data_IF_334262048422
#
_entry.id   IF_334262048422
#
_cell.length_a   1.000
_cell.length_b   1.000
_cell.length_c   1.000
_cell.angle_alpha   90.00
_cell.angle_beta   90.00
_cell.angle_gamma   90.00
#
_symmetry.space_group_name_H-M   'P 1'
#
loop_
_entity.id
_entity.type
_entity.pdbx_description
1 polymer ?
#
# COMPACT_ATOMS: atom_id res chain seq x y z
N UNK A 1 -10.10 -14.99 16.50
CA UNK A 1 -10.48 -14.39 15.13
C UNK A 1 -9.18 -13.30 14.12
N UNK A 2 -8.78 -13.73 13.40
CA UNK A 2 -7.84 -12.54 12.38
C UNK A 2 -8.18 -11.52 11.73
N UNK A 3 -9.16 -11.40 11.75
CA UNK A 3 -9.87 -10.44 11.01
C UNK A 3 -9.68 -8.75 11.09
N UNK A 4 -8.11 -8.31 11.68
CA UNK A 4 -8.24 -7.16 11.02
C UNK A 4 -7.55 -6.69 10.19
N UNK A 5 -7.81 -5.96 9.41
CA UNK A 5 -7.63 -5.03 7.81
C UNK A 5 -6.19 -4.35 7.86
N UNK A 6 -5.82 -3.81 9.53
CA UNK A 6 -4.06 -3.83 9.49
C UNK A 6 -3.44 -4.50 8.45
N UNK A 7 -2.04 -3.82 8.31
CA UNK A 7 -0.72 -4.17 7.29
C UNK A 7 -0.48 -5.45 8.44
N UNK A 8 0.15 -6.82 7.60
CA UNK A 8 0.59 -7.74 8.11
C UNK A 8 2.48 -7.38 8.90
N UNK A 9 2.11 -7.49 10.24
CA UNK A 9 3.74 -6.98 10.82
C UNK A 9 4.98 -8.45 10.30
N UNK A 10 6.50 -7.89 10.91
CA UNK A 10 7.37 -8.35 10.64
C UNK A 10 7.09 -9.54 11.77
N UNK A 11 6.35 -10.57 12.03
CA UNK A 11 6.14 -11.16 13.21
C UNK A 11 5.96 -12.40 13.05
N UNK A 12 5.51 -14.09 13.18
CA UNK A 12 5.25 -14.92 13.11
C UNK A 12 3.92 -14.86 12.74
N UNK A 13 2.98 -14.36 13.83
CA UNK A 13 1.94 -14.15 14.00
C UNK A 13 0.75 -13.86 12.39
N UNK A 14 1.65 -12.96 12.37
CA UNK A 14 1.45 -11.94 11.03
C UNK A 14 2.13 -13.40 9.70
N UNK A 15 2.99 -13.70 9.62
CA UNK A 15 3.61 -14.26 8.45
C UNK A 15 2.70 -15.52 8.35
N UNK A 16 1.69 -16.18 8.77
CA UNK A 16 0.97 -17.35 9.16
C UNK A 16 -0.55 -16.98 7.81
N UNK A 17 -0.16 -15.13 7.77
CA UNK A 17 -2.01 -14.47 7.48
C UNK A 17 -1.05 -14.42 6.03
N UNK A 18 0.15 -14.17 6.03
CA UNK A 18 0.72 -13.71 4.89
C UNK A 18 0.24 -14.95 3.65
N UNK A 19 -0.64 -14.72 2.72
CA UNK A 19 -0.57 -15.42 1.56
C UNK A 19 0.08 -14.94 0.23
N UNK A 20 0.21 -15.40 -0.77
CA UNK A 20 1.19 -15.64 -2.22
C UNK A 20 2.14 -14.92 -2.39
N UNK A 21 2.27 -13.77 -3.28
CA UNK A 21 3.35 -13.06 -3.56
C UNK A 21 4.92 -13.61 -3.38
N UNK A 22 5.14 -14.62 -3.80
CA UNK A 22 6.52 -15.77 -3.95
C UNK A 22 7.39 -14.96 -4.94
N UNK A 23 6.53 -14.59 -6.48
CA UNK A 23 7.43 -14.17 -7.39
C UNK A 23 7.53 -12.54 -7.00
N UNK A 24 6.71 -11.92 -6.57
CA UNK A 24 7.20 -10.54 -6.11
C UNK A 24 8.42 -10.78 -4.98
N UNK A 25 8.21 -11.13 -4.04
CA UNK A 25 9.34 -11.20 -2.91
C UNK A 25 10.29 -11.96 -3.35
N UNK A 26 10.72 -13.15 -4.53
CA UNK A 26 12.15 -13.86 -5.08
C UNK A 26 12.38 -12.02 -6.06
N UNK A 27 11.62 -11.44 -6.86
CA UNK A 27 11.68 -10.24 -7.72
C UNK A 27 13.16 -9.12 -6.55
N UNK A 28 12.23 -9.11 -5.62
CA UNK A 28 12.55 -8.02 -4.47
C UNK A 28 14.41 -8.10 -4.06
N UNK A 29 14.04 -9.46 -3.82
CA UNK A 29 15.03 -10.26 -3.54
C UNK A 29 16.48 -10.28 -4.69
N UNK A 30 16.23 -10.87 -5.38
CA UNK A 30 17.04 -10.36 -6.71
C UNK A 30 17.55 -9.38 -7.15
N UNK A 31 16.80 -8.61 -6.94
CA UNK A 31 17.34 -6.84 -7.07
C UNK A 31 17.91 -6.97 -6.13
N UNK A 32 17.98 -6.75 -4.59
CA UNK A 32 19.06 -6.33 -3.60
C UNK A 32 20.09 -7.70 -3.44
N UNK A 33 19.67 -8.70 -4.03
CA UNK A 33 20.66 -9.57 -4.33
C UNK A 33 22.12 -9.16 -5.07
N UNK A 34 21.43 -8.19 -6.55
CA UNK A 34 22.12 -7.92 -7.60
C UNK A 34 22.62 -6.32 -7.23
N UNK A 35 22.89 -5.80 -5.57
CA UNK A 35 23.06 -4.58 -5.11
C UNK A 35 21.97 -3.59 -5.53
N UNK A 36 20.88 -4.01 -6.04
CA UNK A 36 20.02 -2.64 -7.40
C UNK A 36 19.18 -2.06 -6.39
N UNK A 37 18.63 -0.77 -6.39
CA UNK A 37 17.38 -0.86 -5.69
C UNK A 37 16.11 -0.87 -6.64
N UNK A 38 15.08 -1.22 -5.37
CA UNK A 38 14.18 -1.92 -5.55
C UNK A 38 12.43 -0.57 -5.41
N UNK A 39 12.34 -0.48 -6.57
CA UNK A 39 10.74 0.04 -6.52
C UNK A 39 9.78 -0.91 -6.27
N UNK A 40 8.96 -1.13 -4.94
CA UNK A 40 8.06 -1.62 -5.38
C UNK A 40 6.23 -0.59 -5.52
N UNK A 41 5.36 -1.18 -6.57
CA UNK A 41 4.23 -0.37 -7.16
C UNK A 41 2.88 -1.23 -6.93
N UNK A 42 1.95 0.18 -6.74
CA UNK A 42 0.95 -0.63 -6.84
C UNK A 42 -0.28 -0.06 -6.03
N UNK A 43 -1.80 -0.54 -6.42
CA UNK A 43 -2.82 -0.03 -5.73
C UNK A 43 -3.18 0.37 -4.12
N UNK A 44 -3.56 0.74 -3.71
CA UNK A 44 -4.29 1.07 -2.22
C UNK A 44 -4.43 0.10 -2.19
N UNK A 45 -3.70 -0.87 -0.58
CA UNK A 45 -4.56 -2.38 -0.24
C UNK A 45 -3.88 -3.81 -0.87
N UNK A 46 -3.72 -3.62 -1.96
CA UNK A 46 -2.94 -4.73 -2.59
C UNK A 46 -1.82 -5.55 -2.05
N UNK A 47 -1.44 -4.97 -1.06
CA UNK A 47 -0.36 -5.43 0.14
C UNK A 47 1.08 -5.16 0.35
N UNK A 48 1.41 -4.13 -0.25
CA UNK A 48 2.56 -3.50 -0.68
C UNK A 48 3.32 -3.35 0.73
N UNK A 49 2.73 -2.87 1.81
CA UNK A 49 3.02 -2.64 2.98
C UNK A 49 3.41 -4.22 3.75
N UNK A 50 2.75 -4.97 3.42
CA UNK A 50 2.72 -6.42 4.27
C UNK A 50 3.65 -7.42 3.70
N UNK A 51 4.21 -7.34 2.15
CA UNK A 51 5.38 -8.26 1.49
C UNK A 51 6.54 -7.21 1.66
N UNK A 52 6.77 -5.93 1.94
CA UNK A 52 7.53 -5.34 2.42
C UNK A 52 8.19 -5.32 4.24
N UNK A 53 6.59 -5.79 5.07
CA UNK A 53 7.43 -6.36 6.36
C UNK A 53 7.41 -7.72 6.30
N UNK A 54 6.94 -8.84 5.07
CA UNK A 54 7.15 -9.99 5.32
C UNK A 54 8.70 -10.06 4.56
N UNK A 55 9.05 -9.38 3.77
CA UNK A 55 10.91 -9.19 3.12
C UNK A 55 11.70 -9.02 4.17
N UNK A 56 11.24 -8.23 5.55
CA UNK A 56 11.77 -7.97 6.96
C UNK A 56 12.21 -8.73 7.90
N UNK A 57 10.97 -9.98 8.10
CA UNK A 57 11.12 -11.06 8.73
C UNK A 57 12.31 -11.82 7.92
N UNK A 58 11.94 -12.12 6.53
CA UNK A 58 12.86 -13.11 5.87
C UNK A 58 13.74 -12.51 6.02
N UNK A 59 14.16 -11.43 5.82
CA UNK A 59 16.03 -11.12 6.53
C UNK A 59 16.64 -11.67 7.63
N UNK A 60 15.74 -11.80 8.82
CA UNK A 60 15.79 -12.22 9.93
C UNK A 60 15.98 -13.76 10.34
N UNK A 61 15.39 -14.28 9.04
CA UNK A 61 15.94 -16.23 9.68
C UNK A 61 17.22 -16.49 8.91
N UNK A 62 17.41 -17.48 10.00
CA UNK A 62 18.33 -18.28 9.08
C UNK A 62 18.51 -19.00 8.22
N UNK A 63 19.20 -18.74 7.06
CA UNK A 63 18.96 -19.18 5.69
C UNK A 63 19.94 -20.86 6.20
N UNK A 64 19.48 -21.80 5.60
CA UNK A 64 20.04 -23.34 5.51
C UNK A 64 20.59 -23.00 4.13
N UNK A 65 21.90 -22.46 3.58
CA UNK A 65 22.58 -22.68 2.72
C UNK A 65 23.45 -21.16 2.33
N UNK A 66 24.32 -20.94 2.16
CA UNK A 66 25.52 -20.08 1.45
C UNK A 66 25.33 -18.70 2.56
N UNK A 67 24.19 -18.34 2.94
CA UNK A 67 23.43 -16.96 3.24
C UNK A 67 23.24 -16.75 4.95
N UNK A 68 24.03 -16.21 5.70
CA UNK A 68 23.76 -15.76 6.79
C UNK A 68 22.72 -14.97 7.63
N UNK A 69 21.57 -15.29 8.71
CA UNK A 69 21.16 -14.41 9.32
C UNK A 69 21.48 -12.98 9.47
N UNK A 70 21.31 -11.91 8.46
CA UNK A 70 21.73 -11.01 9.15
C UNK A 70 22.56 -10.27 7.79
N UNK A 71 22.73 -10.99 6.45
CA UNK A 71 23.39 -10.27 5.56
C UNK A 71 22.88 -8.78 4.48
N UNK A 72 21.69 -8.43 4.84
CA UNK A 72 20.62 -7.49 4.69
C UNK A 72 19.91 -7.39 6.20
N UNK A 73 20.54 -6.08 6.64
CA UNK A 73 19.49 -5.87 8.06
C UNK A 73 18.98 -4.67 7.47
N UNK A 74 17.67 -4.42 7.74
CA UNK A 74 16.82 -4.00 7.38
C UNK A 74 16.22 -2.86 8.17
N UNK A 75 16.11 -1.21 7.75
CA UNK A 75 14.98 -0.63 8.44
C UNK A 75 14.10 -0.44 8.12
N UNK A 76 12.97 -0.42 8.43
CA UNK A 76 11.27 -0.22 7.66
C UNK A 76 11.39 1.29 8.54
N UNK A 77 11.08 1.81 7.53
CA UNK A 77 10.22 3.36 7.64
C UNK A 77 9.09 3.91 6.97
N UNK A 78 8.22 4.44 7.80
CA UNK A 78 6.77 4.81 7.23
C UNK A 78 6.78 6.13 7.07
N UNK A 79 6.55 6.72 5.88
CA UNK A 79 6.45 8.00 5.31
C UNK A 79 5.19 8.43 4.68
N UNK A 80 3.94 7.49 5.08
CA UNK A 80 2.42 8.17 4.35
C UNK A 80 2.05 9.46 4.89
N UNK A 81 1.64 10.25 3.72
CA UNK A 81 1.09 11.40 3.94
C UNK A 81 2.57 12.78 3.70
N UNK A 82 3.84 11.90 4.20
CA UNK A 82 4.63 12.95 3.97
C UNK A 82 4.79 13.37 2.42
N UNK A 83 4.95 14.79 2.16
CA UNK A 83 5.29 15.10 0.60
C UNK A 83 6.79 16.25 0.23
N UNK A 84 7.24 16.61 1.63
CA UNK A 84 8.51 16.88 1.47
C UNK A 84 9.87 16.32 1.72
N UNK A 85 10.52 16.20 0.81
CA UNK A 85 11.89 15.58 0.63
C UNK A 85 12.59 15.57 1.95
N UNK A 86 13.12 16.55 2.25
CA UNK A 86 13.64 16.98 3.73
C UNK A 86 12.73 16.37 4.88
N UNK A 87 11.55 16.03 4.87
CA UNK A 87 11.15 15.81 6.24
C UNK A 87 11.16 14.65 6.11
N UNK A 88 11.15 13.79 4.59
CA UNK A 88 11.03 12.14 4.57
C UNK A 88 12.17 11.55 4.77
N UNK A 89 13.25 13.03 4.66
CA UNK A 89 14.41 12.48 4.84
C UNK A 89 14.83 12.16 6.59
N UNK A 90 14.60 13.34 6.90
CA UNK A 90 14.71 13.31 8.65
C UNK A 90 14.04 12.12 9.31
N UNK A 91 12.38 11.73 9.06
CA UNK A 91 11.88 10.24 9.46
C UNK A 91 12.71 9.42 8.78
N UNK A 92 13.42 9.27 7.85
CA UNK A 92 14.07 8.34 7.70
C UNK A 92 15.23 7.81 8.59
N UNK A 93 15.73 9.08 9.00
CA UNK A 93 17.18 9.18 9.40
C UNK A 93 16.80 9.13 10.93
N UNK A 94 15.51 9.27 11.65
CA UNK A 94 15.12 9.04 13.24
C UNK A 94 15.04 7.58 13.15
N UNK A 95 14.27 7.11 12.08
CA UNK A 95 14.07 5.36 12.13
C UNK A 95 15.22 4.65 12.46
N UNK A 96 16.39 5.32 11.27
CA UNK A 96 17.64 4.13 11.24
C UNK A 96 18.31 4.39 12.29
N UNK A 97 18.57 5.92 12.61
CA UNK A 97 19.33 6.14 13.63
C UNK A 97 18.95 5.51 15.34
N UNK A 98 18.05 6.15 14.98
CA UNK A 98 17.12 6.19 16.41
C UNK A 98 16.68 7.69 17.19
N UNK A 99 17.70 8.53 16.68
CA UNK A 99 18.26 10.13 17.32
C UNK A 99 17.08 11.14 16.53
N UNK A 100 16.44 12.14 17.09
CA UNK A 100 16.00 12.90 16.67
C UNK A 100 16.40 13.81 15.58
N UNK A 101 15.69 13.87 14.37
CA UNK A 101 16.49 15.30 13.30
C UNK A 101 16.01 16.32 14.27
N UNK A 102 17.28 17.34 13.87
CA UNK A 102 16.85 18.87 14.40
C UNK A 102 16.57 19.49 13.18
N UNK A 103 15.57 20.59 13.10
CA UNK A 103 14.62 21.51 12.17
C UNK A 103 15.92 22.30 11.01
N UNK A 104 16.67 22.24 11.76
CA UNK A 104 17.63 23.30 11.15
C UNK A 104 18.48 22.48 10.09
N UNK A 105 18.65 21.05 10.50
CA UNK A 105 19.51 20.11 9.65
C UNK A 105 18.93 20.14 8.33
N UNK A 106 20.16 20.40 7.60
CA UNK A 106 19.76 19.81 5.73
C UNK A 106 19.78 19.23 5.48
N UNK A 107 19.24 18.14 4.04
CA UNK A 107 19.78 17.08 3.27
C UNK A 107 21.01 16.80 3.44
N UNK A 108 22.02 17.47 3.87
CA UNK A 108 23.74 17.00 3.34
C UNK A 108 23.80 16.72 5.03
N UNK A 109 23.50 17.01 5.73
CA UNK A 109 23.65 17.03 7.05
C UNK A 109 22.95 15.39 7.73
N UNK A 110 22.08 15.51 7.14
CA UNK A 110 21.40 13.97 7.52
C UNK A 110 21.45 12.98 6.50
N UNK A 111 22.02 13.13 5.37
CA UNK A 111 22.02 11.94 4.34
C UNK A 111 23.74 11.99 5.17
N UNK A 112 24.80 12.85 5.59
CA UNK A 112 26.10 12.25 6.47
C UNK A 112 25.93 11.33 7.77
N UNK A 113 24.81 11.74 8.36
CA UNK A 113 24.48 11.04 9.94
C UNK A 113 24.42 9.79 8.95
N UNK A 114 23.34 9.40 7.99
CA UNK A 114 22.95 8.05 7.93
C UNK A 114 24.45 7.24 7.46
N UNK A 115 25.37 8.01 6.49
CA UNK A 115 26.68 7.51 6.09
C UNK A 115 27.32 6.97 7.48
N UNK A 116 27.71 7.92 8.56
CA UNK A 116 28.10 7.85 9.17
C UNK A 116 27.93 6.49 10.30
N UNK A 117 26.37 6.74 10.43
CA UNK A 117 25.89 5.58 11.26
C UNK A 117 26.03 3.92 10.50
N UNK A 118 25.77 3.95 9.00
CA UNK A 118 26.12 2.96 8.53
C UNK A 118 27.43 1.99 8.33
N UNK A 119 28.58 3.06 8.32
CA UNK A 119 29.67 2.39 8.91
C UNK A 119 30.06 2.39 9.61
N UNK A 120 29.47 2.80 10.91
CA UNK A 120 29.61 2.17 12.56
C UNK A 120 28.81 1.09 12.76
N UNK A 121 27.64 1.10 12.67
CA UNK A 121 27.01 -0.71 12.16
C UNK A 121 27.49 -1.62 11.65
N UNK A 122 28.25 -1.29 10.25
CA UNK A 122 28.85 -2.21 9.55
C UNK A 122 29.85 -2.71 10.65
N UNK A 123 31.06 -2.37 11.18
CA UNK A 123 31.78 -2.25 12.19
C UNK A 123 31.71 -2.93 13.62
N UNK A 124 30.75 -2.64 13.95
CA UNK A 124 30.28 -3.05 15.29
C UNK A 124 29.44 -4.52 15.00
N UNK A 125 28.84 -4.77 13.40
CA UNK A 125 28.30 -6.10 13.23
C UNK A 125 29.69 -7.16 12.64
N UNK A 126 30.45 -6.43 12.31
CA UNK A 126 31.42 -7.66 11.86
C UNK A 126 32.59 -8.03 12.85
N UNK A 127 32.49 -7.29 14.01
CA UNK A 127 33.27 -7.28 15.58
C UNK A 127 32.76 -8.44 16.35
N UNK A 128 30.95 -8.25 16.13
CA UNK A 128 30.23 -8.82 17.10
C UNK A 128 30.43 -10.33 16.28
N UNK A 129 30.37 -10.69 14.87
CA UNK A 129 30.17 -11.86 14.43
C UNK A 129 31.83 -12.63 14.65
N UNK A 130 32.98 -11.63 14.20
CA UNK A 130 34.29 -12.32 14.79
C UNK A 130 34.71 -12.48 15.93
N UNK A 131 33.48 -11.99 17.36
CA UNK A 131 33.85 -12.79 18.33
C UNK A 131 32.99 -13.98 18.74
N UNK A 132 31.71 -14.11 17.87
CA UNK A 132 30.83 -15.41 17.90
C UNK A 132 31.40 -16.39 16.92
N UNK A 133 32.56 -15.99 16.63
CA UNK A 133 33.53 -17.25 15.63
C UNK A 133 34.27 -17.96 16.56
N UNK A 134 34.13 -19.68 16.44
CA UNK A 134 34.95 -19.98 17.28
C UNK A 134 36.67 -20.51 16.68
N UNK A 135 36.80 -19.43 15.91
CA UNK A 135 38.75 -18.64 15.55
C UNK A 135 38.61 -17.42 16.14
N UNK A 136 37.89 -17.05 15.84
CA UNK A 136 37.64 -15.01 16.16
C UNK A 136 37.77 -14.41 14.99
N UNK A 137 37.42 -15.29 14.06
CA UNK A 137 37.90 -14.59 11.95
C UNK A 137 36.41 -13.76 11.81
N UNK A 138 36.22 -12.62 11.17
CA UNK A 138 35.28 -12.45 10.77
C UNK A 138 35.32 -13.04 9.35
N UNK A 139 33.91 -13.57 9.22
CA UNK A 139 33.65 -14.20 7.95
C UNK A 139 33.95 -13.82 6.72
N UNK A 140 35.16 -14.55 5.97
CA UNK A 140 35.56 -13.92 4.90
C UNK A 140 34.57 -13.72 3.95
N UNK A 141 34.30 -12.81 3.39
CA UNK A 141 33.67 -12.18 1.62
C UNK A 141 31.77 -11.81 2.03
N UNK A 142 31.63 -11.98 3.64
CA UNK A 142 30.63 -11.67 4.06
C UNK A 142 30.33 -10.04 3.16
N UNK A 143 29.42 -9.77 2.25
CA UNK A 143 29.39 -8.22 2.16
C UNK A 143 27.90 -7.93 3.00
N UNK A 144 27.63 -6.94 4.16
CA UNK A 144 26.90 -6.30 4.60
C UNK A 144 26.34 -5.19 3.92
N UNK A 145 25.17 -5.95 3.28
CA UNK A 145 24.20 -4.71 2.52
C UNK A 145 22.99 -4.05 2.77
N UNK A 146 23.03 -3.22 4.34
CA UNK A 146 21.88 -2.40 4.78
C UNK A 146 21.10 -1.99 4.13
N UNK A 147 19.67 -2.32 4.67
CA UNK A 147 18.43 -1.94 3.62
C UNK A 147 17.61 -1.21 3.77
N UNK A 148 17.29 0.01 3.44
CA UNK A 148 16.38 0.57 4.12
C UNK A 148 15.04 0.49 3.13
N UNK A 149 14.17 -0.23 4.04
CA UNK A 149 12.48 0.05 3.25
C UNK A 149 11.83 1.41 4.06
N UNK A 150 11.38 1.84 2.50
CA UNK A 150 10.40 3.26 2.87
C UNK A 150 9.25 2.64 2.52
N UNK A 151 8.37 2.93 3.13
CA UNK A 151 6.82 2.29 2.62
C UNK A 151 6.05 3.92 2.74
N UNK A 152 5.24 3.97 1.15
CA UNK A 152 4.24 4.56 0.87
C UNK A 152 4.43 6.17 0.59
N UNK A 153 5.90 6.26 -0.12
CA UNK A 153 6.60 7.33 -0.50
C UNK A 153 5.18 8.35 -1.81
N UNK A 154 5.59 9.88 -1.28
CA UNK A 154 4.80 10.58 -2.29
C UNK A 154 5.67 10.76 -3.10
N UNK A 155 5.02 10.79 -4.67
CA UNK A 155 5.84 11.52 -5.87
C UNK A 155 6.55 12.86 -5.67
N UNK A 156 6.03 13.57 -4.66
CA UNK A 156 6.86 15.04 -4.60
C UNK A 156 8.38 14.44 -3.85
N UNK A 157 8.06 13.97 -2.59
CA UNK A 157 9.16 13.54 -1.65
C UNK A 157 9.97 12.61 -2.38
N UNK A 158 9.34 11.36 -3.04
CA UNK A 158 10.33 10.63 -4.02
C UNK A 158 11.56 11.22 -5.01
N UNK A 159 10.75 12.69 -5.60
CA UNK A 159 11.24 12.80 -6.83
C UNK A 159 12.65 13.64 -6.15
N UNK A 160 12.29 14.69 -4.70
CA UNK A 160 13.09 15.61 -4.16
C UNK A 160 14.26 14.53 -3.42
N UNK A 161 14.08 13.40 -3.07
CA UNK A 161 15.07 12.63 -2.61
C UNK A 161 15.75 11.56 -3.58
N UNK A 162 15.17 11.33 -3.95
CA UNK A 162 15.84 9.86 -5.42
C UNK A 162 16.17 10.90 -6.56
N UNK A 163 15.66 11.83 -6.81
CA UNK A 163 16.18 12.85 -8.10
C UNK A 163 17.01 13.86 -8.18
N UNK A 164 16.48 14.72 -7.18
CA UNK A 164 17.41 15.70 -6.40
C UNK A 164 18.28 15.81 -5.78
N UNK A 165 18.77 14.97 -4.79
CA UNK A 165 19.94 14.11 -4.01
C UNK A 165 20.16 13.26 -4.43
N UNK A 166 19.86 12.19 -5.49
CA UNK A 166 20.41 10.87 -6.24
C UNK A 166 21.85 10.48 -5.73
N UNK A 167 22.19 11.37 -6.15
CA UNK A 167 23.93 11.09 -6.08
C UNK A 167 24.51 10.64 -4.60
N UNK A 168 23.69 11.78 -3.69
CA UNK A 168 24.46 11.94 -2.12
C UNK A 168 23.75 10.54 -1.68
N UNK A 169 22.14 10.40 -1.97
CA UNK A 169 21.37 8.76 -1.55
C UNK A 169 22.54 7.66 -2.31
N UNK A 170 22.71 7.62 -3.55
CA UNK A 170 23.67 6.42 -3.50
C UNK A 170 24.75 6.24 -2.65
N UNK A 171 25.43 7.39 -2.77
CA UNK A 171 26.57 8.08 -1.65
C UNK A 171 26.74 7.43 -0.41
N UNK A 172 25.72 6.83 0.27
CA UNK A 172 25.16 6.61 1.88
C UNK A 172 25.63 5.38 1.46
N UNK A 173 25.68 4.45 0.92
CA UNK A 173 26.09 2.95 0.44
C UNK A 173 24.55 1.81 1.21
N UNK A 174 23.43 2.89 1.34
CA UNK A 174 22.34 1.54 1.54
C UNK A 174 21.96 1.32 0.49
N UNK A 175 21.22 -0.14 0.32
CA UNK A 175 20.76 -0.54 -0.71
C UNK A 175 18.95 0.04 -0.31
N UNK A 176 18.18 0.28 -1.53
CA UNK A 176 16.45 1.17 -1.11
C UNK A 176 15.38 -0.19 -1.51
N UNK A 177 14.77 0.03 -0.75
CA UNK A 177 13.41 -0.81 -0.86
C UNK A 177 12.28 0.74 -0.49
N UNK A 178 11.95 1.10 -2.08
CA UNK A 178 10.63 1.96 -1.98
C UNK A 178 9.49 1.65 -2.33
N UNK A 179 8.63 2.04 -1.51
CA UNK A 179 7.38 2.01 -1.90
C UNK A 179 6.15 2.93 -2.48
N UNK A 180 5.82 3.17 -3.49
CA UNK A 180 4.89 4.08 -3.96
C UNK A 180 3.31 2.96 -4.58
N UNK A 181 2.29 4.60 -4.50
CA UNK A 181 1.20 4.02 -4.88
C UNK A 181 1.11 4.08 -6.72
N UNK A 182 0.28 3.30 -7.04
CA UNK A 182 0.06 3.51 -8.23
C UNK A 182 -0.29 4.83 -9.19
N UNK A 183 -0.77 5.90 -8.47
CA UNK A 183 -0.81 7.56 -8.92
C UNK A 183 0.73 8.02 -8.60
N UNK A 184 1.12 7.63 -8.16
CA UNK A 184 2.65 8.61 -7.46
C UNK A 184 3.86 7.56 -8.31
N UNK A 185 3.47 6.47 -8.95
CA UNK A 185 4.54 6.15 -9.63
C UNK A 185 5.55 6.50 -10.70
N UNK A 186 4.78 7.24 -11.75
CA UNK A 186 4.83 8.05 -12.32
C UNK A 186 6.23 9.01 -12.29
N UNK A 187 5.73 9.74 -10.91
CA UNK A 187 6.70 10.49 -10.71
C UNK A 187 8.13 10.37 -10.48
N UNK A 188 8.47 8.60 -9.70
CA UNK A 188 9.32 8.11 -9.72
C UNK A 188 10.28 7.41 -11.00
N UNK A 189 9.54 6.85 -11.92
CA UNK A 189 10.04 6.85 -13.22
C UNK A 189 9.79 7.88 -14.16
N UNK A 190 10.02 8.72 -13.96
CA UNK A 190 10.75 9.83 -14.78
C UNK A 190 12.25 10.91 -14.35
N UNK A 191 12.54 11.73 -14.74
CA UNK A 191 14.08 12.27 -14.88
C UNK A 191 13.32 13.00 -13.61
N UNK A 192 14.49 13.50 -12.59
CA UNK A 192 15.30 12.81 -12.52
C UNK A 192 16.09 11.38 -11.59
N UNK A 193 14.54 10.95 -11.27
CA UNK A 193 14.47 9.88 -10.03
C UNK A 193 14.54 8.77 -10.55
N UNK A 194 14.30 8.09 -12.36
CA UNK A 194 14.34 6.94 -13.27
C UNK A 194 15.31 6.32 -12.99
N UNK A 195 16.80 7.31 -13.08
CA UNK A 195 17.76 6.45 -13.25
C UNK A 195 18.31 5.77 -11.41
N UNK A 196 17.46 5.84 -10.76
CA UNK A 196 17.81 5.63 -9.15
C UNK A 196 17.19 4.26 -8.84
N UNK A 197 16.19 3.32 -9.85
CA UNK A 197 15.38 2.34 -9.43
C UNK A 197 15.49 1.78 -10.37
N UNK A 198 16.97 0.69 -10.52
CA UNK A 198 16.92 -0.60 -11.83
C UNK A 198 16.00 -1.39 -11.32
N UNK A 199 15.42 -1.79 -10.36
CA UNK A 199 14.76 -3.07 -10.51
C UNK A 199 13.37 -2.21 -10.16
N UNK A 200 11.74 -2.63 -10.73
CA UNK A 200 10.56 -2.21 -10.68
C UNK A 200 9.91 -3.47 -10.23
N UNK A 201 9.28 -3.44 -9.22
CA UNK A 201 8.38 -4.74 -8.52
C UNK A 201 7.17 -4.48 -8.42
N UNK A 202 5.87 -4.65 -9.57
CA UNK A 202 4.61 -4.26 -9.54
C UNK A 202 3.87 -5.37 -8.65
N UNK A 203 3.01 -5.12 -7.73
CA UNK A 203 2.13 -5.59 -7.20
C UNK A 203 0.91 -5.82 -7.43
N UNK A 204 0.76 -6.78 -8.21
CA UNK A 204 -0.50 -6.79 -8.56
C UNK A 204 -2.32 -7.09 -7.40
N UNK A 205 -3.12 -7.27 -8.13
CA UNK A 205 -4.64 -7.63 -6.86
C UNK A 205 -4.22 -8.88 -6.70
N UNK A 206 -4.59 -10.38 -5.79
CA UNK A 206 -4.19 -11.49 -6.16
C UNK A 206 -4.62 -12.19 -7.03
N UNK A 207 -4.62 -13.30 -7.02
CA UNK A 207 -5.28 -14.42 -7.75
C UNK A 207 -6.79 -14.57 -7.16
N UNK A 208 -7.18 -15.57 -7.51
CA UNK A 208 -8.29 -16.09 -7.10
C UNK A 208 -8.21 -16.88 -5.68
N UNK A 209 -7.27 -18.03 -6.13
CA UNK A 209 -6.96 -18.99 -5.45
C UNK A 209 -5.89 -18.31 -4.21
N UNK A 210 -5.62 -16.95 -4.13
CA UNK A 210 -4.64 -16.39 -2.83
C UNK A 210 -6.03 -15.68 -2.43
N UNK A 211 -6.85 -15.70 -2.95
CA UNK A 211 -8.09 -14.60 -2.59
C UNK A 211 -8.72 -15.14 -1.49
N UNK A 212 -9.19 -16.95 -2.19
CA UNK A 212 -9.98 -17.96 -1.03
C UNK A 212 -8.76 -18.34 -0.08
N UNK A 213 -7.70 -18.76 -0.35
CA UNK A 213 -6.72 -18.86 0.70
C UNK A 213 -6.48 -18.01 2.14
N UNK A 214 -6.40 -16.29 1.50
CA UNK A 214 -6.66 -14.97 2.06
C UNK A 214 -7.59 -15.38 3.53
N UNK A 215 -8.76 -15.51 2.72
CA UNK A 215 -10.45 -15.14 3.53
C UNK A 215 -10.18 -16.86 4.77
N UNK A 216 -9.71 -17.65 3.78
CA UNK A 216 -9.57 -18.91 4.91
C UNK A 216 -8.72 -18.67 5.76
N UNK A 217 -7.44 -18.70 6.04
CA UNK A 217 -6.58 -18.17 6.68
C UNK A 217 -6.80 -17.16 7.90
N UNK A 218 -7.95 -16.23 7.37
CA UNK A 218 -8.43 -15.03 8.37
C UNK A 218 -9.49 -15.55 8.97
N UNK A 219 -10.43 -16.08 8.42
CA UNK A 219 -11.57 -16.52 8.74
C UNK A 219 -10.72 -17.80 9.87
N UNK A 220 -10.03 -18.72 9.61
CA UNK A 220 -9.48 -19.94 10.74
C UNK A 220 -10.02 -20.58 10.49
N UNK A 221 -11.21 -21.03 9.98
CA UNK A 221 -11.79 -22.40 9.35
C UNK A 221 -12.15 -22.10 7.59
N UNK A 222 -12.34 -23.64 6.98
CA UNK A 222 -12.64 -23.73 5.96
C UNK A 222 -13.91 -22.70 5.37
N UNK A 223 -13.82 -22.20 4.54
CA UNK A 223 -15.06 -20.73 4.33
C UNK A 223 -15.30 -21.54 2.65
N UNK A 224 -14.74 -22.12 2.40
CA UNK A 224 -15.68 -22.72 0.81
C UNK A 224 -16.76 -23.11 0.79
N UNK A 225 -17.80 -22.37 0.07
CA UNK A 225 -17.96 -21.79 -1.43
C UNK A 225 -17.73 -19.96 -0.57
N UNK A 226 -18.29 -19.64 -0.11
CA UNK A 226 -17.96 -18.41 0.40
C UNK A 226 -17.38 -17.36 0.54
N UNK A 227 -16.00 -18.07 0.14
CA UNK A 227 -14.86 -17.31 -0.31
C UNK A 227 -14.76 -16.92 -1.37
N UNK A 228 -14.45 -17.87 -2.13
CA UNK A 228 -14.90 -17.61 -3.47
C UNK A 228 -15.83 -16.88 -3.80
N UNK A 229 -17.25 -16.78 -3.25
CA UNK A 229 -18.49 -15.92 -3.48
C UNK A 229 -17.76 -14.58 -3.14
N UNK A 230 -17.08 -14.35 -2.06
CA UNK A 230 -16.43 -13.20 -1.15
C UNK A 230 -15.35 -12.74 -2.42
N UNK A 231 -14.71 -13.30 -2.92
CA UNK A 231 -13.88 -13.06 -3.74
C UNK A 231 -14.07 -12.22 -4.85
N UNK A 232 -15.23 -13.23 -5.82
CA UNK A 232 -16.02 -11.98 -6.60
C UNK A 232 -16.48 -11.63 -6.74
N UNK A 233 -16.91 -11.06 -5.56
CA UNK A 233 -17.88 -10.06 -5.07
C UNK A 233 -17.38 -8.62 -4.60
N UNK A 234 -16.20 -8.49 -3.96
CA UNK A 234 -15.13 -8.10 -3.57
C UNK A 234 -14.07 -7.10 -5.13
N UNK A 235 -13.85 -8.01 -5.78
CA UNK A 235 -12.42 -8.15 -6.42
C UNK A 235 -11.47 -8.81 -5.14
N UNK A 236 -10.23 -8.98 -5.92
CA UNK A 236 -9.11 -9.01 -5.27
C UNK A 236 -8.06 -8.56 -4.62
N UNK A 237 -8.54 -7.30 -4.03
CA UNK A 237 -7.77 -6.68 -2.70
C UNK A 237 -7.55 -7.08 -1.88
N UNK A 238 -6.86 -7.59 -1.37
CA UNK A 238 -6.46 -7.84 0.22
C UNK A 238 -7.50 -7.51 1.14
N UNK A 239 -7.34 -5.86 1.03
CA UNK A 239 -7.86 -5.12 2.00
C UNK A 239 -9.40 -5.34 2.33
N UNK A 240 -10.16 -5.20 0.97
CA UNK A 240 -10.92 -5.21 1.00
C UNK A 240 -11.63 -6.75 0.96
N UNK A 241 -11.03 -7.61 0.61
CA UNK A 241 -11.36 -8.87 0.61
C UNK A 241 -11.42 -9.36 1.98
N UNK A 242 -10.36 -8.89 3.40
CA UNK A 242 -10.67 -8.70 4.41
C UNK A 242 -11.84 -8.10 5.40
N UNK A 243 -12.30 -7.09 4.68
CA UNK A 243 -13.30 -5.71 4.78
C UNK A 243 -14.74 -7.26 4.71
N UNK A 244 -15.03 -7.28 3.39
CA UNK A 244 -15.76 -8.41 3.55
C UNK A 244 -16.21 -9.47 4.10
N UNK A 245 -15.32 -9.80 4.27
CA UNK A 245 -14.80 -11.17 5.53
C UNK A 245 -15.41 -10.72 7.04
N UNK A 246 -14.92 -9.41 7.15
CA UNK A 246 -15.51 -9.37 8.45
C UNK A 246 -17.30 -8.77 8.71
N UNK A 247 -17.74 -8.61 7.46
CA UNK A 247 -18.89 -7.49 7.03
C UNK A 247 -19.86 -9.33 7.65
N UNK A 248 -19.46 -10.37 6.59
CA UNK A 248 -20.10 -11.41 6.66
C UNK A 248 -20.31 -12.33 8.13
N UNK A 249 -19.13 -11.94 8.32
CA UNK A 249 -19.11 -13.25 9.80
C UNK A 249 -19.54 -12.27 11.30
N UNK A 250 -20.33 -10.59 10.82
CA UNK A 250 -21.13 -9.68 11.77
C UNK A 250 -22.28 -10.02 11.66
N UNK A 251 -22.55 -10.45 10.33
CA UNK A 251 -24.09 -10.47 9.72
C UNK A 251 -23.97 -11.21 8.38
N UNK A 252 -23.85 -12.80 8.51
CA UNK A 252 -24.04 -13.30 7.37
C UNK A 252 -25.40 -13.56 6.84
N UNK A 253 -26.46 -13.30 7.07
CA UNK A 253 -27.97 -12.99 6.48
C UNK A 253 -27.45 -11.84 5.29
N UNK A 254 -26.82 -10.67 5.73
CA UNK A 254 -27.25 -9.60 5.23
C UNK A 254 -26.09 -9.75 3.96
N UNK A 255 -25.28 -10.92 3.86
CA UNK A 255 -24.33 -11.32 2.79
C UNK A 255 -24.72 -11.69 1.61
N UNK A 256 -25.45 -12.74 1.60
CA UNK A 256 -26.15 -13.35 0.26
C UNK A 256 -26.66 -11.82 -0.35
N UNK A 257 -27.59 -11.06 0.21
CA UNK A 257 -28.75 -9.86 -0.06
C UNK A 257 -27.10 -8.61 -0.47
N UNK A 258 -26.53 -8.26 0.00
CA UNK A 258 -25.43 -8.09 -0.31
C UNK A 258 -24.27 -7.97 -1.52
N UNK A 259 -24.34 -9.23 -1.78
CA UNK A 259 -23.56 -9.91 -2.76
C UNK A 259 -24.53 -9.51 -3.98
N UNK A 260 -25.85 -9.75 -4.26
CA UNK A 260 -27.02 -9.77 -4.72
C UNK A 260 -27.29 -7.87 -5.15
N UNK A 261 -27.36 -7.10 -3.84
CA UNK A 261 -27.32 -6.11 -4.07
C UNK A 261 -25.66 -5.52 -5.05
N UNK A 262 -24.51 -6.07 -4.81
CA UNK A 262 -23.66 -5.55 -5.54
C UNK A 262 -23.15 -6.05 -6.82
N UNK A 263 -24.28 -6.77 -7.34
CA UNK A 263 -23.95 -7.18 -8.70
C UNK A 263 -25.22 -6.43 -9.05
N UNK A 264 -26.29 -5.92 -8.89
CA UNK A 264 -27.49 -5.41 -9.01
C UNK A 264 -26.81 -3.56 -9.26
N UNK A 265 -26.11 -3.50 -8.55
CA UNK A 265 -25.79 -2.06 -8.41
C UNK A 265 -24.85 -1.67 -9.26
N UNK A 266 -23.93 -2.84 -9.57
CA UNK A 266 -22.77 -2.79 -10.64
C UNK A 266 -23.32 -2.69 -12.24
N UNK A 267 -24.32 -3.27 -12.22
CA UNK A 267 -24.89 -3.99 -13.64
C UNK A 267 -26.49 -2.15 -13.88
N UNK A 268 -26.58 -1.73 -12.75
CA UNK A 268 -26.96 -0.25 -12.74
C UNK A 268 -26.23 1.02 -13.21
N UNK A 269 -25.16 0.56 -12.77
CA UNK A 269 -23.84 1.67 -13.09
C UNK A 269 -23.27 1.50 -14.20
N UNK A 270 -23.08 0.22 -14.68
CA UNK A 270 -22.95 -0.54 -16.36
C UNK A 270 -24.51 -0.04 -17.09
N UNK A 271 -25.90 0.04 -16.85
CA UNK A 271 -27.02 0.79 -17.55
C UNK A 271 -26.78 2.10 -18.05
N UNK A 272 -26.39 2.99 -17.02
CA UNK A 272 -26.26 4.25 -17.07
C UNK A 272 -24.98 4.60 -17.92
N UNK A 273 -23.97 3.72 -18.52
CA UNK A 273 -23.07 3.66 -19.54
C UNK A 273 -21.87 3.96 -19.19
N UNK A 274 -20.73 4.13 -19.66
CA UNK A 274 -19.40 4.47 -19.58
C UNK A 274 -19.04 5.40 -18.77
N UNK A 275 -19.43 6.63 -18.70
CA UNK A 275 -18.92 7.59 -17.65
C UNK A 275 -19.17 7.32 -15.85
N UNK A 276 -20.42 6.89 -16.07
CA UNK A 276 -21.32 6.56 -14.55
C UNK A 276 -19.88 5.01 -14.18
N UNK A 277 -19.47 4.41 -14.95
CA UNK A 277 -18.76 3.24 -13.95
C UNK A 277 -17.23 3.77 -14.07
N UNK A 278 -16.61 4.74 -14.92
CA UNK A 278 -15.74 5.25 -14.67
C UNK A 278 -15.65 6.32 -12.98
N UNK A 279 -16.77 7.32 -12.99
CA UNK A 279 -16.67 8.02 -11.53
C UNK A 279 -17.15 6.62 -10.83
N UNK A 280 -17.88 5.81 -10.61
CA UNK A 280 -17.67 4.89 -9.60
C UNK A 280 -17.11 4.17 -9.27
N UNK A 281 -15.84 4.55 -10.54
CA UNK A 281 -14.11 3.38 -10.28
C UNK A 281 -13.50 4.19 -9.48
N UNK A 282 -13.62 5.48 -9.83
CA UNK A 282 -12.43 6.89 -8.81
C UNK A 282 -12.74 6.61 -7.77
N UNK A 283 -14.54 6.38 -7.20
CA UNK A 283 -15.12 6.34 -6.11
C UNK A 283 -14.90 5.31 -5.30
N UNK A 284 -14.74 4.15 -5.71
CA UNK A 284 -13.83 3.11 -5.00
C UNK A 284 -12.45 3.26 -4.37
N UNK A 285 -11.69 3.92 -5.35
CA UNK A 285 -9.99 4.25 -4.82
C UNK A 285 -9.88 5.41 -4.09
N UNK A 286 -10.69 6.42 -4.06
CA UNK A 286 -11.18 7.74 -3.53
C UNK A 286 -11.42 7.69 -1.95
N UNK A 287 -12.82 7.49 -1.59
CA UNK A 287 -13.75 6.79 -1.03
C UNK A 287 -14.44 8.51 -1.46
N UNK A 288 -15.32 9.10 0.07
CA UNK A 288 -16.08 10.11 -0.81
C UNK A 288 -15.17 11.60 -1.53
N UNK A 289 -16.23 11.49 -2.61
CA UNK A 289 -15.28 12.95 -3.79
C UNK A 289 -16.57 13.94 -3.90
N UNK A 290 -15.90 14.91 -4.08
CA UNK A 290 -16.90 16.24 -4.49
C UNK A 290 -16.25 16.24 -6.06
N UNK A 291 -17.65 16.82 -6.58
CA UNK A 291 -17.30 18.08 -8.30
C UNK A 291 -16.74 18.59 -8.24
N UNK A 292 -15.96 19.24 -7.55
CA UNK A 292 -15.10 20.23 -7.05
C UNK A 292 -13.71 19.66 -7.01
N UNK A 293 -13.14 18.38 -6.85
CA UNK A 293 -12.10 18.03 -6.89
C UNK A 293 -11.31 17.90 -7.99
N UNK A 294 -10.02 18.91 -7.68
CA UNK A 294 -8.71 19.18 -8.60
C UNK A 294 -8.74 17.73 -9.26
N UNK A 295 -8.05 16.54 -8.36
CA UNK A 295 -7.18 15.65 -8.50
C UNK A 295 -8.64 14.50 -9.24
N UNK A 296 -9.96 14.45 -8.82
CA UNK A 296 -10.42 13.86 -9.75
C UNK A 296 -10.89 14.19 -11.02
N UNK A 297 -10.93 15.59 -11.24
CA UNK A 297 -11.77 15.96 -12.70
C UNK A 297 -10.35 15.92 -13.63
N UNK A 298 -9.49 15.79 -13.25
CA UNK A 298 -7.72 15.28 -13.66
C UNK A 298 -7.74 14.27 -14.19
N UNK A 299 -7.96 13.37 -13.17
CA UNK A 299 -8.13 11.37 -13.36
C UNK A 299 -9.06 11.41 -14.55
N UNK A 300 -10.24 11.38 -14.21
CA UNK A 300 -11.65 11.33 -15.28
C UNK A 300 -11.14 11.80 -16.61
N UNK A 301 -10.32 13.53 -16.41
CA UNK A 301 -10.61 14.15 -17.50
C UNK A 301 -11.71 15.13 -18.00
N UNK A 302 -12.14 15.34 -17.15
CA UNK A 302 -13.36 15.69 -17.07
C UNK A 302 -13.50 17.50 -16.59
N UNK A 303 -14.53 18.24 -17.31
CA UNK A 303 -14.57 18.95 -16.47
C UNK A 303 -15.67 19.11 -15.20
N UNK A 304 -15.88 20.19 -14.49
CA UNK A 304 -16.57 20.54 -13.48
C UNK A 304 -18.15 20.19 -13.52
N UNK A 305 -18.60 20.48 -14.72
CA UNK A 305 -20.18 20.81 -15.03
C UNK A 305 -20.00 19.45 -15.55
N UNK A 306 -19.61 18.56 -16.14
CA UNK A 306 -19.48 17.02 -16.80
C UNK A 306 -19.72 16.41 -15.30
N UNK A 307 -18.78 16.57 -14.45
CA UNK A 307 -18.71 16.08 -13.30
C UNK A 307 -20.36 15.95 -12.37
N UNK A 308 -20.28 17.00 -12.67
CA UNK A 308 -22.02 17.56 -11.67
C UNK A 308 -23.26 16.22 -12.48
N UNK A 309 -23.13 16.54 -13.95
CA UNK A 309 -24.38 16.16 -14.45
C UNK A 309 -24.07 14.18 -13.87
N UNK A 310 -22.64 13.83 -14.00
CA UNK A 310 -22.84 12.60 -13.74
C UNK A 310 -23.17 11.90 -12.39
N UNK A 311 -22.66 13.11 -11.44
CA UNK A 311 -22.93 12.39 -9.71
C UNK A 311 -24.85 12.77 -9.76
N UNK A 312 -25.05 13.67 -10.47
CA UNK A 312 -26.84 13.79 -10.58
C UNK A 312 -27.48 12.74 -11.24
N UNK A 313 -27.05 12.07 -11.84
CA UNK A 313 -27.30 11.00 -12.91
C UNK A 313 -27.02 9.63 -11.60
N UNK A 314 -25.99 9.46 -10.67
CA UNK A 314 -25.80 8.50 -9.76
C UNK A 314 -26.54 9.08 -8.69
N UNK A 315 -26.77 10.11 -8.42
CA UNK A 315 -27.55 10.25 -7.56
C UNK A 315 -29.50 9.97 -7.00
N UNK A 316 -29.78 10.18 -8.43
CA UNK A 316 -31.25 9.97 -9.00
C UNK A 316 -31.66 8.86 -8.92
N UNK A 317 -30.56 7.95 -9.40
CA UNK A 317 -30.39 6.30 -9.83
C UNK A 317 -30.27 5.76 -7.84
N UNK A 318 -30.10 6.68 -6.92
CA UNK A 318 -29.82 6.18 -5.39
C UNK A 318 -28.25 5.04 -5.64
N UNK A 319 -27.18 5.36 -6.64
CA UNK A 319 -26.21 4.62 -6.88
C UNK A 319 -25.28 5.56 -5.98
N UNK A 320 -25.31 7.17 -5.26
CA UNK A 320 -24.64 7.46 -4.76
C UNK A 320 -25.38 8.08 -3.59
N UNK A 321 -24.76 8.73 -2.30
CA UNK A 321 -25.59 9.44 -1.40
C UNK A 321 -24.62 10.57 -1.38
N UNK A 322 -25.27 11.63 -0.96
CA UNK A 322 -24.92 12.73 -0.78
C UNK A 322 -24.60 13.41 0.70
N UNK A 323 -23.64 13.78 1.36
CA UNK A 323 -23.40 14.62 2.51
C UNK A 323 -22.90 15.68 2.76
N UNK A 324 -22.86 16.84 3.28
CA UNK A 324 -22.52 18.01 3.47
C UNK A 324 -21.26 18.05 4.32
N UNK A 325 -20.08 18.54 3.97
CA UNK A 325 -19.51 18.60 4.55
C UNK A 325 -18.41 19.74 5.25
N UNK A 326 -18.41 20.28 6.03
CA UNK A 326 -18.24 21.18 6.51
C UNK A 326 -16.47 21.42 7.13
N UNK A 327 -15.57 22.21 5.88
CA UNK A 327 -14.18 22.41 6.21
C UNK A 327 -13.92 23.78 6.10
N UNK A 328 -14.57 24.56 7.03
CA UNK A 328 -14.09 26.21 7.26
C UNK A 328 -14.98 26.94 7.07
N UNK A 329 -14.74 28.68 7.11
CA UNK A 329 -15.65 29.34 7.08
C UNK A 329 -16.07 29.43 5.73
N UNK A 330 -17.19 28.64 5.07
CA UNK A 330 -17.73 28.75 3.55
C UNK A 330 -18.94 28.14 3.74
N UNK A 331 -19.61 28.18 2.58
CA UNK A 331 -20.48 27.27 2.41
C UNK A 331 -20.02 25.48 2.57
N UNK A 332 -20.66 24.81 2.91
CA UNK A 332 -20.57 23.24 3.02
C UNK A 332 -20.70 22.97 1.39
N UNK A 333 -19.60 21.98 1.67
CA UNK A 333 -18.94 21.49 0.60
C UNK A 333 -19.98 20.18 0.62
N UNK A 334 -20.88 19.40 -0.55
CA UNK A 334 -21.50 18.71 -1.12
C UNK A 334 -20.41 17.40 -1.66
N UNK A 335 -20.56 16.11 -0.63
CA UNK A 335 -19.30 15.02 -1.24
C UNK A 335 -20.55 13.76 -1.87
N UNK A 336 -19.47 13.30 -2.25
CA UNK A 336 -20.84 12.10 -2.70
C UNK A 336 -19.81 11.17 -2.69
N UNK A 337 -20.59 9.68 -2.22
CA UNK A 337 -20.13 8.40 -1.94
C UNK A 337 -21.07 7.49 -2.61
N UNK A 338 -20.50 6.13 -3.03
CA UNK A 338 -21.24 5.17 -3.43
C UNK A 338 -21.81 4.69 -1.93
N UNK A 339 -23.12 4.23 -2.64
CA UNK A 339 -24.39 3.93 -1.64
C UNK A 339 -23.95 2.43 -1.40
N UNK A 340 -23.99 2.41 -0.08
CA UNK A 340 -23.76 1.01 0.86
C UNK A 340 -24.46 -0.52 0.02
N UNK A 341 -23.84 -1.54 -0.54
CA UNK A 341 -24.99 -2.30 -1.09
C UNK A 341 -26.74 -2.85 0.14
N UNK A 342 -25.70 -2.81 0.99
CA UNK A 342 -26.85 -3.13 1.91
C UNK A 342 -28.47 -1.94 2.19
N UNK A 343 -28.25 -0.83 1.80
CA UNK A 343 -29.03 0.79 1.38
C UNK A 343 -29.34 0.31 0.41
N UNK A 344 -28.73 -0.01 -1.09
CA UNK A 344 -29.40 -0.12 -2.43
C UNK A 344 -30.19 -1.76 -2.05
N UNK A 345 -30.09 -2.68 -1.56
CA UNK A 345 -30.85 -3.88 -1.73
C UNK A 345 -32.32 -2.71 -1.02
N UNK A 346 -32.31 -2.32 0.20
CA UNK A 346 -33.62 -1.99 0.36
C UNK A 346 -34.12 -0.58 -0.30
N UNK A 347 -33.47 0.01 -0.90
CA UNK A 347 -34.24 1.16 -1.90
C UNK A 347 -34.65 0.36 -2.79
N UNK A 348 -33.88 -0.30 -3.69
CA UNK A 348 -34.36 -1.77 -4.81
C UNK A 348 -35.90 -2.39 -3.78
N UNK A 349 -35.65 -2.61 -3.13
CA UNK A 349 -37.00 -3.84 -2.03
C UNK A 349 -37.78 -2.69 -1.81
N UNK A 350 -38.00 -1.64 -1.73
CA UNK A 350 -38.80 -0.88 -1.09
C UNK A 350 -39.82 -0.43 -2.39
N UNK A 351 -41.17 -1.39 -2.23
CA UNK A 351 -42.41 -1.10 -2.84
C UNK A 351 -42.61 0.34 -3.18
N UNK A 352 -42.81 0.33 -4.79
CA UNK A 352 -43.18 1.83 -5.18
C UNK A 352 -44.06 2.66 -4.37
N UNK A 353 -45.39 1.90 -4.13
CA UNK A 353 -46.72 2.03 -3.23
C UNK A 353 -46.73 2.52 -1.72
N UNK A 354 -45.16 2.22 -0.83
CA UNK A 354 -45.47 2.73 0.32
C UNK A 354 -44.97 4.28 0.62
N UNK A 355 -44.39 5.16 -0.44
CA UNK A 355 -44.17 6.23 -0.51
C UNK A 355 -45.51 7.11 -0.83
N UNK A 356 -46.96 6.91 -0.79
CA UNK A 356 -47.77 8.28 -1.17
C UNK A 356 -48.22 8.76 0.19
#
# INVERSE_FOLDING_TARGET
MKISARPLLDNSVAAELFVGRRDELAAIWDGLNAELNVLVTGDRGTGRTSLLRRLQLDSRSPFTGARREGDFPMSFVRVEGISDGRDMLARVVEQVTGEPAVDSDGPDVLLRRLSDFRLQFIDDTLRRWAAESDDGTAPLGTRLYPVIIVDDVTASAGHALFGRYRDEVWATGYLWAVSVRESDRQGLLTPPADAFFEKIVDVPPLSRVESIELITRRAGIDMEPQASTLADAVGRNPRDLVSALRGFLQDPGSYEDNYLALADRDDALWALGRPASMLAAEMKVRGPVSASDDDLLAALGWTRPRAVQVFKQLYEKGLVRSSEVSSGPGRPRRVYELTPPAEWLRAEQADPEDQK
#
